data_IF_461351321483
#
_entry.id   IF_461351321483
#
_cell.length_a   1.000
_cell.length_b   1.000
_cell.length_c   1.000
_cell.angle_alpha   90.00
_cell.angle_beta   90.00
_cell.angle_gamma   90.00
#
_symmetry.space_group_name_H-M   'P 1'
#
loop_
_entity.id
_entity.type
_entity.pdbx_description
1 polymer ?
#
# COMPACT_ATOMS: atom_id res chain seq x y z
N UNK A 1 -7.06 0.58 6.42
CA UNK A 1 -6.40 0.72 4.97
C UNK A 1 -6.71 2.08 4.18
N UNK A 2 -5.89 2.24 4.04
CA UNK A 2 -5.95 4.27 3.32
C UNK A 2 -5.35 3.97 1.95
N UNK A 3 -5.21 4.45 0.83
CA UNK A 3 -5.05 4.51 -0.84
C UNK A 3 -4.39 5.83 -0.62
N UNK A 4 -3.34 5.75 -1.33
CA UNK A 4 -2.16 6.44 -2.06
C UNK A 4 -2.24 6.52 -3.42
N UNK A 5 -1.83 7.76 -3.71
CA UNK A 5 -1.65 7.67 -5.31
C UNK A 5 -0.53 8.63 -5.60
N UNK A 6 0.03 8.79 -6.59
CA UNK A 6 0.88 9.46 -7.32
C UNK A 6 1.05 9.19 -8.50
N UNK A 7 1.25 10.39 -9.30
CA UNK A 7 1.50 10.21 -11.23
C UNK A 7 3.16 10.05 -11.38
N UNK A 8 2.89 10.04 -12.58
CA UNK A 8 4.69 10.20 -13.20
C UNK A 8 4.82 11.78 -13.44
N UNK A 9 3.59 12.31 -13.47
CA UNK A 9 3.96 13.93 -13.84
C UNK A 9 4.37 14.64 -12.22
N UNK A 10 3.96 14.23 -11.66
CA UNK A 10 4.44 14.47 -9.70
C UNK A 10 5.94 14.88 -9.59
N UNK A 11 6.62 16.00 -9.22
CA UNK A 11 7.78 16.48 -8.85
C UNK A 11 7.57 16.37 -7.39
N UNK A 12 8.95 14.81 -6.98
CA UNK A 12 8.51 13.58 -6.02
C UNK A 12 9.56 14.40 -5.38
N UNK A 13 9.48 14.72 -3.86
CA UNK A 13 10.35 15.72 -2.84
C UNK A 13 11.05 14.71 -2.92
N UNK A 14 12.29 15.88 -2.17
CA UNK A 14 13.71 15.55 -2.06
C UNK A 14 13.47 14.20 -1.10
N UNK A 15 14.19 13.05 -1.18
CA UNK A 15 14.70 12.42 -0.40
C UNK A 15 16.14 12.12 -0.58
N UNK A 16 16.79 11.94 0.56
CA UNK A 16 18.38 11.58 0.65
C UNK A 16 18.56 10.15 0.68
N UNK A 17 18.88 9.88 -0.45
CA UNK A 17 19.49 8.42 0.07
C UNK A 17 20.62 7.95 0.55
N UNK A 18 20.41 7.15 1.69
CA UNK A 18 21.13 6.81 2.85
C UNK A 18 22.80 6.42 1.67
N UNK A 19 23.79 6.47 2.52
CA UNK A 19 25.31 6.95 1.67
C UNK A 19 25.31 5.04 1.59
N UNK A 20 25.82 4.33 0.70
CA UNK A 20 25.82 3.15 0.34
C UNK A 20 24.51 2.19 0.29
N UNK A 21 23.46 2.61 0.05
CA UNK A 21 22.15 2.33 -0.49
C UNK A 21 22.43 1.67 -1.75
N UNK A 22 22.07 0.43 -2.53
CA UNK A 22 21.71 0.15 -3.85
C UNK A 22 20.45 -0.22 -3.70
N UNK A 23 20.04 0.18 -5.03
CA UNK A 23 18.54 -0.51 -5.46
C UNK A 23 18.21 -1.61 -6.51
N UNK A 24 18.05 -2.38 -6.83
CA UNK A 24 17.62 -2.99 -8.37
C UNK A 24 16.54 -4.06 -8.25
N UNK A 25 16.03 -4.44 -9.06
CA UNK A 25 15.04 -5.56 -9.56
C UNK A 25 15.63 -6.94 -9.29
N UNK A 26 14.68 -8.06 -8.67
CA UNK A 26 15.15 -8.78 -7.57
C UNK A 26 14.74 -9.62 -8.57
N UNK A 27 15.42 -11.31 -8.91
CA UNK A 27 14.24 -11.95 -9.67
C UNK A 27 15.03 -13.88 -8.59
N UNK A 28 16.05 -13.11 -7.34
CA UNK A 28 15.93 -14.49 -6.48
C UNK A 28 15.24 -14.81 -5.74
N UNK A 29 14.70 -15.97 -6.00
CA UNK A 29 13.24 -16.33 -5.47
C UNK A 29 14.11 -17.16 -3.74
N UNK A 30 15.06 -17.32 -3.42
CA UNK A 30 15.22 -17.98 -2.11
C UNK A 30 15.47 -17.09 -1.59
N UNK A 31 16.29 -15.49 -1.94
CA UNK A 31 16.30 -14.84 -1.07
C UNK A 31 14.96 -14.00 -0.82
N UNK A 32 14.03 -13.45 -2.45
CA UNK A 32 12.89 -12.93 -1.82
C UNK A 32 12.01 -14.20 -0.74
N UNK A 33 11.73 -15.49 -0.65
CA UNK A 33 11.17 -16.14 0.39
C UNK A 33 11.19 -15.89 1.33
N UNK A 34 12.59 -15.85 1.98
CA UNK A 34 13.59 -15.58 3.07
C UNK A 34 12.97 -14.35 3.62
N UNK A 35 13.63 -13.30 2.63
CA UNK A 35 13.47 -11.24 3.54
C UNK A 35 11.64 -11.64 3.45
N UNK A 36 10.91 -12.34 2.53
CA UNK A 36 9.21 -12.33 2.70
C UNK A 36 8.52 -12.86 3.32
N UNK A 37 9.10 -13.93 4.02
CA UNK A 37 8.94 -14.76 5.17
C UNK A 37 7.56 -15.66 4.46
N UNK A 38 8.03 -16.17 3.17
CA UNK A 38 6.77 -16.54 2.65
C UNK A 38 7.36 -17.77 1.72
N UNK A 39 6.89 -18.57 1.19
CA UNK A 39 7.19 -20.02 0.37
C UNK A 39 7.77 -19.55 -0.97
N UNK A 40 8.85 -20.14 -1.47
CA UNK A 40 9.63 -20.17 -3.03
C UNK A 40 8.57 -20.25 -4.10
N UNK A 41 6.93 -21.25 -3.84
CA UNK A 41 6.46 -21.38 -4.57
C UNK A 41 5.64 -20.02 -4.68
N UNK A 42 5.29 -19.17 -3.64
CA UNK A 42 4.42 -17.76 -3.90
C UNK A 42 5.25 -16.88 -4.25
N UNK A 43 6.44 -17.12 -4.43
CA UNK A 43 7.70 -15.85 -5.15
C UNK A 43 7.76 -16.43 -6.81
N UNK A 44 7.78 -17.52 -6.88
CA UNK A 44 7.36 -18.20 -8.14
C UNK A 44 6.11 -17.55 -8.91
N UNK A 45 4.64 -18.13 -7.98
CA UNK A 45 3.65 -17.32 -8.39
C UNK A 45 3.73 -15.88 -9.16
N UNK A 46 3.97 -15.20 -8.07
CA UNK A 46 4.19 -13.91 -8.12
C UNK A 46 5.02 -13.15 -9.56
N UNK A 47 6.25 -14.02 -9.60
CA UNK A 47 6.95 -13.33 -10.49
C UNK A 47 6.46 -14.44 -12.51
N UNK A 48 5.61 -15.23 -12.44
CA UNK A 48 4.52 -15.81 -13.35
C UNK A 48 3.58 -14.84 -13.48
N UNK A 49 2.92 -13.86 -12.78
CA UNK A 49 2.21 -13.15 -12.79
C UNK A 49 2.74 -11.98 -13.42
N UNK A 50 3.56 -11.15 -13.82
CA UNK A 50 4.36 -10.35 -14.09
C UNK A 50 4.67 -9.34 -12.68
N UNK A 51 4.51 -9.47 -11.55
CA UNK A 51 4.90 -9.13 -11.00
C UNK A 51 6.63 -8.63 -10.53
N UNK A 52 7.18 -7.27 -10.04
CA UNK A 52 8.71 -7.27 -10.20
C UNK A 52 8.85 -7.13 -9.10
N UNK A 53 9.85 -7.88 -8.54
CA UNK A 53 10.55 -7.48 -6.75
C UNK A 53 11.72 -6.60 -6.89
N UNK A 54 12.01 -5.29 -6.23
CA UNK A 54 12.81 -4.73 -6.06
C UNK A 54 13.46 -5.04 -4.65
N UNK A 55 14.74 -5.04 -4.22
CA UNK A 55 15.45 -5.28 -3.25
C UNK A 55 16.06 -4.11 -3.00
N UNK A 56 16.25 -3.31 -1.68
CA UNK A 56 17.29 -2.50 -1.32
C UNK A 56 18.59 -3.08 -0.66
N UNK A 57 19.80 -2.57 -0.77
CA UNK A 57 20.89 -3.18 -0.14
C UNK A 57 21.29 -1.93 0.30
N UNK A 58 22.05 -1.94 1.71
CA UNK A 58 22.98 -1.52 2.44
C UNK A 58 24.36 -2.02 2.39
N UNK A 59 25.10 -1.31 2.21
CA UNK A 59 26.63 -2.24 1.70
C UNK A 59 26.51 -2.94 1.70
N UNK A 60 25.72 -3.64 0.63
CA UNK A 60 25.96 -4.76 -0.31
C UNK A 60 24.82 -5.45 0.44
N UNK A 61 24.68 -5.91 1.65
CA UNK A 61 23.47 -6.65 2.29
C UNK A 61 21.84 -6.00 1.86
N UNK A 62 21.51 -7.49 1.66
CA UNK A 62 19.48 -7.32 1.75
C UNK A 62 19.32 -6.83 2.79
N UNK A 63 18.64 -5.24 3.07
CA UNK A 63 18.16 -4.20 3.70
C UNK A 63 16.61 -4.23 3.75
N UNK A 64 15.95 -3.90 2.59
CA UNK A 64 14.89 -4.00 2.10
C UNK A 64 13.92 -4.57 0.73
N UNK A 65 12.72 -5.07 0.58
CA UNK A 65 12.45 -5.26 -0.28
C UNK A 65 10.81 -5.12 -0.36
N UNK A 66 10.14 -4.87 -1.55
CA UNK A 66 8.84 -4.47 -2.12
C UNK A 66 8.58 -5.34 -3.76
N UNK A 67 7.25 -4.94 -3.39
CA UNK A 67 6.95 -5.78 -5.09
C UNK A 67 6.04 -4.72 -5.77
N UNK A 68 5.76 -4.78 -7.13
CA UNK A 68 5.13 -3.66 -7.90
C UNK A 68 4.23 -4.52 -9.12
N UNK A 69 3.02 -4.74 -9.07
CA UNK A 69 2.15 -5.47 -9.94
C UNK A 69 2.00 -4.57 -11.20
N UNK A 70 1.50 -4.83 -12.36
CA UNK A 70 1.31 -4.28 -13.18
C UNK A 70 -0.53 -4.57 -13.87
N UNK A 71 -0.76 -5.78 -13.25
CA UNK A 71 -1.99 -5.78 -14.47
C UNK A 71 -2.75 -6.71 -13.25
N UNK A 72 -2.72 -7.38 -12.17
CA UNK A 72 -3.40 -7.58 -11.29
C UNK A 72 -2.70 -7.88 -9.63
N UNK A 73 -3.70 -7.40 -8.93
CA UNK A 73 -3.40 -7.80 -7.24
C UNK A 73 -4.14 -7.77 -6.28
N UNK A 74 -3.83 -8.85 -5.35
CA UNK A 74 -4.75 -8.99 -4.45
C UNK A 74 -4.83 -8.26 -3.03
N UNK A 75 -5.92 -7.51 -2.66
CA UNK A 75 -6.03 -7.27 -1.28
C UNK A 75 -6.82 -8.02 -0.15
N UNK A 76 -5.59 -8.93 0.63
CA UNK A 76 -6.62 -10.32 0.88
C UNK A 76 -7.10 -9.15 1.92
N UNK A 77 -6.90 -8.65 2.80
CA UNK A 77 -7.78 -7.90 3.58
C UNK A 77 -9.19 -7.19 3.57
N UNK A 78 -9.25 -7.31 2.41
CA UNK A 78 -10.43 -6.75 1.47
C UNK A 78 -11.25 -8.24 0.86
N UNK A 79 -10.42 -9.19 0.53
CA UNK A 79 -10.78 -10.62 -0.14
C UNK A 79 -11.16 -9.86 -1.93
N UNK A 80 -10.03 -8.96 -1.97
CA UNK A 80 -10.39 -7.70 -3.41
C UNK A 80 -9.36 -8.25 -4.56
N UNK A 81 -9.59 -8.44 -5.68
CA UNK A 81 -8.86 -7.84 -6.73
C UNK A 81 -8.86 -6.99 -7.52
N UNK A 82 -7.56 -5.94 -7.37
CA UNK A 82 -7.78 -5.05 -7.90
C UNK A 82 -7.36 -5.34 -9.38
N UNK A 83 -8.56 -4.86 -10.39
CA UNK A 83 -7.81 -4.76 -12.16
C UNK A 83 -7.07 -3.09 -12.63
N UNK A 84 -5.42 -3.56 -12.49
CA UNK A 84 -4.82 -2.33 -12.67
C UNK A 84 -5.19 -1.73 -13.95
N UNK A 85 -5.54 -0.04 -14.28
CA UNK A 85 -5.95 0.12 -15.56
C UNK A 85 -4.56 0.55 -16.34
N UNK A 86 -4.72 0.61 -17.61
CA UNK A 86 -3.30 0.74 -18.37
C UNK A 86 -2.32 1.40 -17.76
N UNK A 87 -1.07 1.39 -17.73
CA UNK A 87 0.02 1.95 -17.22
C UNK A 87 -0.02 2.71 -16.01
N UNK A 88 -0.78 2.39 -15.20
CA UNK A 88 -1.14 2.12 -13.61
C UNK A 88 -0.53 0.95 -12.88
N UNK A 89 0.44 1.20 -12.30
CA UNK A 89 1.11 0.12 -11.02
C UNK A 89 0.60 0.12 -9.31
N UNK A 90 0.89 -0.76 -9.07
CA UNK A 90 0.06 -1.60 -7.65
C UNK A 90 1.40 -1.85 -7.30
N UNK A 91 1.89 -1.23 -5.83
CA UNK A 91 3.03 -1.18 -5.02
C UNK A 91 2.65 -1.84 -3.61
N UNK A 92 3.27 -2.76 -3.43
CA UNK A 92 2.39 -3.98 -2.30
C UNK A 92 3.80 -4.59 -1.44
N UNK A 93 3.61 -5.24 -0.44
CA UNK A 93 4.42 -6.41 0.31
C UNK A 93 5.70 -5.63 0.96
N UNK A 94 5.68 -4.72 1.46
CA UNK A 94 7.52 -4.01 1.58
C UNK A 94 7.53 -4.28 2.84
N UNK A 95 8.73 -4.46 3.30
CA UNK A 95 9.21 -4.87 4.44
C UNK A 95 10.71 -3.99 4.15
N UNK A 96 11.19 -3.69 5.52
CA UNK A 96 12.53 -3.02 6.10
C UNK A 96 13.13 -3.79 7.09
N UNK A 97 13.85 -4.72 6.79
CA UNK A 97 14.77 -5.49 8.43
C UNK A 97 15.00 -4.52 9.11
N UNK A 98 14.99 -5.05 10.87
CA UNK A 98 14.37 -4.35 11.48
C UNK A 98 15.60 -3.53 11.73
N UNK A 99 16.99 -4.05 11.53
CA UNK A 99 18.44 -3.36 11.73
C UNK A 99 18.60 -1.97 10.96
N UNK A 100 17.59 -2.03 10.02
CA UNK A 100 17.59 -1.04 8.92
C UNK A 100 16.69 -0.20 9.31
N UNK A 101 15.58 0.00 9.93
CA UNK A 101 14.51 0.63 9.88
C UNK A 101 15.38 2.42 10.48
N UNK A 102 14.14 2.87 10.24
CA UNK A 102 14.56 4.40 10.35
C UNK A 102 16.14 5.60 9.68
N UNK A 103 16.26 4.72 8.48
CA UNK A 103 17.58 5.35 7.91
C UNK A 103 17.18 5.65 6.75
N UNK A 104 15.63 5.81 6.06
CA UNK A 104 14.89 6.33 5.17
C UNK A 104 14.88 5.79 4.05
N UNK A 105 15.67 3.70 3.91
CA UNK A 105 15.42 3.49 3.04
C UNK A 105 14.23 2.74 2.24
N UNK A 106 12.87 2.85 2.87
CA UNK A 106 11.54 2.70 2.26
C UNK A 106 11.20 3.61 1.52
N UNK A 107 11.18 5.02 2.01
CA UNK A 107 10.77 6.36 0.87
C UNK A 107 11.70 6.12 -0.15
N UNK A 108 13.12 6.31 -0.07
CA UNK A 108 13.88 6.00 -1.23
C UNK A 108 13.70 4.72 -1.96
N UNK A 109 13.71 3.34 -1.69
CA UNK A 109 12.69 2.24 -3.09
C UNK A 109 11.46 2.56 -3.16
N UNK A 110 10.19 3.49 -2.75
CA UNK A 110 9.11 4.05 -3.86
C UNK A 110 9.70 4.82 -4.65
N UNK A 111 10.27 5.85 -4.37
CA UNK A 111 11.20 6.72 -5.40
C UNK A 111 11.91 6.25 -6.28
N UNK A 112 12.79 5.00 -5.99
CA UNK A 112 13.49 4.37 -7.40
C UNK A 112 12.33 4.04 -8.03
N UNK A 113 11.58 2.97 -7.56
CA UNK A 113 10.47 1.94 -8.19
C UNK A 113 9.98 3.15 -9.15
N UNK A 114 9.30 4.39 -8.63
CA UNK A 114 8.34 5.21 -9.61
C UNK A 114 9.52 5.87 -10.59
N UNK A 115 10.68 6.14 -10.17
CA UNK A 115 11.81 7.17 -11.20
C UNK A 115 11.84 6.01 -12.31
N UNK A 116 12.04 4.51 -12.07
CA UNK A 116 12.91 3.29 -12.81
C UNK A 116 10.86 3.19 -13.81
N UNK A 117 10.17 3.06 -13.57
CA UNK A 117 8.88 2.83 -14.79
C UNK A 117 8.61 4.06 -14.85
N UNK A 118 8.94 4.89 -14.89
CA UNK A 118 8.31 6.54 -15.30
C UNK A 118 7.65 6.44 -16.69
N UNK A 119 8.71 5.70 -17.62
CA UNK A 119 8.54 5.29 -19.03
C UNK A 119 7.56 4.75 -19.51
N UNK A 120 7.12 3.92 -18.71
CA UNK A 120 5.78 3.35 -19.13
C UNK A 120 4.66 2.89 -18.09
N UNK A 121 4.93 4.02 -16.71
CA UNK A 121 3.74 3.84 -15.76
C UNK A 121 3.01 5.59 -16.08
N UNK A 122 1.78 5.23 -15.82
CA UNK A 122 1.43 6.86 -15.65
C UNK A 122 0.86 6.74 -14.42
N UNK A 123 0.80 6.02 -13.41
CA UNK A 123 0.16 5.95 -11.85
C UNK A 123 0.83 4.92 -11.19
N UNK A 124 0.79 5.40 -9.91
CA UNK A 124 1.32 4.27 -8.73
C UNK A 124 0.20 4.16 -7.44
N UNK A 125 -0.14 3.07 -7.27
CA UNK A 125 -0.46 2.92 -5.88
C UNK A 125 -0.38 2.25 -4.61
N UNK A 126 -0.60 2.55 -4.10
CA UNK A 126 -0.12 2.22 -2.71
C UNK A 126 -1.47 1.87 -1.32
N UNK A 127 -0.75 0.76 -0.55
CA UNK A 127 -2.50 0.80 0.88
C UNK A 127 -1.38 0.69 1.65
N UNK A 128 -1.42 1.01 2.68
CA UNK A 128 -1.11 1.08 4.43
C UNK A 128 -2.22 0.00 5.28
N UNK A 129 -1.91 -0.29 6.40
CA UNK A 129 -2.81 -1.37 7.15
C UNK A 129 -2.65 -0.02 8.33
N UNK A 130 -3.78 0.87 9.00
CA UNK A 130 -3.98 1.84 9.93
C UNK A 130 -2.58 1.82 10.88
N UNK A 131 -2.63 0.50 11.34
CA UNK A 131 -1.65 0.53 12.40
C UNK A 131 0.12 0.84 12.30
N UNK A 132 0.45 0.99 11.02
CA UNK A 132 1.49 0.75 10.23
C UNK A 132 1.58 2.53 10.14
N UNK A 133 1.75 3.60 11.20
CA UNK A 133 2.70 4.76 11.08
C UNK A 133 3.65 4.79 10.41
N UNK A 134 4.50 3.44 10.61
CA UNK A 134 6.09 3.81 10.13
C UNK A 134 5.68 3.99 8.44
N UNK A 135 5.27 2.77 7.91
CA UNK A 135 4.71 2.99 6.34
C UNK A 135 3.90 4.48 6.25
N UNK A 136 2.93 5.03 6.64
CA UNK A 136 2.47 6.08 6.03
C UNK A 136 3.55 7.21 5.81
N UNK A 137 4.10 7.37 7.16
CA UNK A 137 5.19 8.28 7.46
C UNK A 137 6.20 8.45 5.75
N UNK A 138 6.59 6.75 5.70
CA UNK A 138 7.28 6.82 3.74
C UNK A 138 6.48 6.88 2.78
N UNK A 139 5.23 6.35 3.21
CA UNK A 139 4.63 7.01 1.68
C UNK A 139 4.17 8.30 1.15
N UNK A 140 4.07 8.63 2.47
CA UNK A 140 4.22 10.46 2.21
C UNK A 140 5.79 11.63 1.92
N UNK A 141 6.22 10.58 2.44
CA UNK A 141 8.01 11.23 1.73
C UNK A 141 7.97 10.90 0.59
N UNK A 142 8.31 10.16 0.34
CA UNK A 142 8.16 9.58 -1.82
C UNK A 142 6.86 10.37 -1.65
N UNK A 143 6.31 11.05 -1.28
CA UNK A 143 5.63 11.53 -2.20
C UNK A 143 4.19 11.40 -3.00
N UNK A 144 3.30 10.38 -2.29
CA UNK A 144 1.98 9.75 -2.26
C UNK A 144 1.12 10.95 -2.03
N UNK A 145 -0.04 10.96 -2.29
CA UNK A 145 -1.20 11.83 -2.01
C UNK A 145 -2.14 10.88 -1.40
N UNK A 146 -2.79 11.03 -0.42
CA UNK A 146 -3.83 10.49 0.09
C UNK A 146 -5.23 10.90 -0.92
N UNK A 147 -5.72 9.34 -0.95
CA UNK A 147 -6.66 9.01 -1.66
C UNK A 147 -8.01 9.19 -0.71
N UNK A 148 -8.64 8.26 -0.19
CA UNK A 148 -9.24 7.85 0.61
C UNK A 148 -9.06 6.76 1.51
N UNK A 149 -9.88 6.57 2.58
CA UNK A 149 -9.88 4.83 3.13
C UNK A 149 -10.65 4.19 2.53
N UNK A 150 -10.01 2.41 2.27
CA UNK A 150 -10.69 1.82 2.05
C UNK A 150 -11.32 0.52 3.01
N UNK A 151 -12.68 0.34 2.61
CA UNK A 151 -12.92 -0.91 3.34
C UNK A 151 -13.99 -1.71 2.85
N UNK A 152 -14.67 -2.99 3.67
CA UNK A 152 -15.99 -3.45 2.55
C UNK A 152 -17.15 -3.16 2.82
N UNK A 153 -17.90 -2.90 2.13
CA UNK A 153 -19.48 -2.31 2.84
C UNK A 153 -20.12 -3.34 3.16
N UNK A 154 -21.31 -3.34 3.55
CA UNK A 154 -22.21 -3.85 3.86
C UNK A 154 -22.67 -5.12 2.58
N UNK A 155 -22.70 -4.91 1.73
CA UNK A 155 -23.02 -6.28 0.43
C UNK A 155 -21.28 -7.05 0.20
N UNK A 156 -20.25 -6.38 0.98
CA UNK A 156 -19.40 -6.93 0.27
C UNK A 156 -18.47 -6.22 -0.62
N UNK A 157 -18.32 -5.49 -1.28
CA UNK A 157 -17.76 -4.73 -2.12
C UNK A 157 -16.48 -3.63 -1.37
N UNK A 158 -15.55 -3.76 -2.31
CA UNK A 158 -14.53 -2.94 -2.37
C UNK A 158 -15.04 -1.05 -2.33
N UNK A 159 -15.16 -0.47 -0.99
CA UNK A 159 -15.55 0.71 -0.98
C UNK A 159 -14.64 1.62 -0.64
N UNK A 160 -14.77 3.03 -1.14
CA UNK A 160 -13.63 4.23 -1.00
C UNK A 160 -14.21 5.23 -0.12
N UNK A 161 -13.28 6.26 0.77
CA UNK A 161 -14.07 7.12 1.53
C UNK A 161 -14.55 8.47 0.20
N UNK A 162 -15.71 8.80 -0.03
CA UNK A 162 -16.14 10.04 -0.53
C UNK A 162 -15.44 11.03 -0.70
N UNK A 163 -13.94 11.40 -0.94
CA UNK A 163 -12.96 12.83 -0.25
C UNK A 163 -13.07 13.23 -1.92
N UNK A 164 -12.54 14.46 -2.12
CA UNK A 164 -12.53 15.28 -3.22
C UNK A 164 -11.25 14.82 -4.13
N UNK A 165 -10.67 13.86 -3.47
CA UNK A 165 -8.79 13.00 -4.14
C UNK A 165 -10.05 12.21 -4.91
N UNK A 166 -10.96 11.49 -4.03
CA UNK A 166 -11.24 10.05 -4.77
C UNK A 166 -12.05 10.30 -5.42
N UNK A 167 -13.22 11.82 -5.74
CA UNK A 167 -13.89 11.98 -6.84
C UNK A 167 -12.89 12.28 -7.88
N UNK A 168 -11.83 12.92 -8.03
CA UNK A 168 -11.08 13.36 -9.14
C UNK A 168 -10.24 11.95 -9.52
N UNK A 169 -10.39 10.91 -8.61
CA UNK A 169 -10.00 9.56 -9.31
C UNK A 169 -10.86 8.42 -9.74
N UNK A 170 -12.35 9.04 -9.39
CA UNK A 170 -13.43 8.15 -9.77
C UNK A 170 -13.17 7.19 -10.67
N UNK A 171 -13.36 7.47 -12.12
CA UNK A 171 -12.70 6.89 -13.24
C UNK A 171 -12.01 5.55 -13.19
N UNK A 172 -10.96 5.49 -12.54
CA UNK A 172 -9.42 4.62 -12.18
C UNK A 172 -10.18 3.74 -10.93
N UNK A 173 -10.74 4.04 -9.84
CA UNK A 173 -11.16 3.28 -9.10
C UNK A 173 -12.31 2.71 -9.49
N UNK A 174 -13.01 3.09 -9.99
CA UNK A 174 -14.38 2.28 -10.61
C UNK A 174 -13.30 1.25 -11.48
N UNK A 175 -12.64 1.00 -12.60
CA UNK A 175 -11.69 0.24 -13.38
C UNK A 175 -11.57 -0.75 -12.45
N UNK A 176 -10.84 -0.10 -11.10
CA UNK A 176 -10.59 -1.17 -10.05
C UNK A 176 -11.12 -1.95 -9.52
N UNK A 177 -12.58 -1.34 -9.93
CA UNK A 177 -13.61 -2.23 -8.54
C UNK A 177 -13.76 -1.67 -7.59
N UNK A 178 -13.19 -0.37 -7.42
CA UNK A 178 -14.08 0.41 -5.95
C UNK A 178 -14.84 1.02 -5.92
N UNK A 179 -15.62 1.18 -5.66
CA UNK A 179 -16.77 1.82 -5.28
C UNK A 179 -16.30 2.98 -4.31
N UNK A 180 -17.13 4.40 -4.93
CA UNK A 180 -16.84 5.41 -3.95
C UNK A 180 -18.60 5.35 -2.74
N UNK A 181 -17.83 5.76 -1.42
CA UNK A 181 -18.95 5.50 -0.63
C UNK A 181 -20.16 6.60 -0.87
N UNK A 182 -21.32 6.09 -0.70
CA UNK A 182 -22.50 6.84 -0.84
C UNK A 182 -23.10 7.45 1.00
N UNK A 183 -22.47 6.50 1.81
CA UNK A 183 -22.49 6.86 3.27
C UNK A 183 -21.55 7.73 3.97
N UNK A 184 -21.66 7.65 5.39
CA UNK A 184 -20.66 8.54 6.58
C UNK A 184 -19.64 7.04 6.63
N UNK A 185 -18.12 7.23 6.65
CA UNK A 185 -17.34 6.03 6.93
C UNK A 185 -17.59 6.05 8.58
N UNK A 186 -17.71 4.89 9.11
CA UNK A 186 -18.07 3.58 10.37
C UNK A 186 -16.35 4.79 11.00
N UNK A 187 -16.16 4.97 11.94
CA UNK A 187 -15.48 5.80 12.32
C UNK A 187 -14.33 4.85 13.37
N UNK A 188 -14.53 3.13 13.11
CA UNK A 188 -13.70 2.00 13.74
C UNK A 188 -13.33 1.25 12.65
N UNK A 189 -12.59 0.48 13.08
CA UNK A 189 -11.52 -0.48 12.16
C UNK A 189 -12.42 -1.48 12.39
N UNK A 190 -12.22 -2.22 13.41
CA UNK A 190 -13.21 -3.32 13.89
C UNK A 190 -14.89 -3.08 12.91
N UNK A 191 -15.22 -2.64 12.72
CA UNK A 191 -16.63 -2.47 11.97
C UNK A 191 -16.57 -2.66 10.44
N UNK A 192 -15.06 -2.27 9.96
CA UNK A 192 -14.54 -1.68 8.65
C UNK A 192 -14.54 -2.97 7.73
N UNK A 193 -14.57 -4.24 7.98
CA UNK A 193 -13.83 -5.53 6.97
C UNK A 193 -13.71 -6.71 8.10
N UNK A 194 -14.48 -7.65 7.54
CA UNK A 194 -14.48 -8.84 8.24
C UNK A 194 -13.69 -9.91 8.63
N UNK A 195 -12.62 -9.45 7.19
CA UNK A 195 -11.84 -10.28 7.18
C UNK A 195 -10.03 -9.65 7.94
N UNK A 196 -9.90 -8.73 8.61
CA UNK A 196 -8.97 -8.63 9.44
C UNK A 196 -8.03 -9.73 10.30
N UNK A 197 -7.12 -10.06 10.46
CA UNK A 197 -6.25 -10.61 10.97
C UNK A 197 -6.17 -10.99 12.33
N UNK A 198 -6.76 -9.94 12.58
CA UNK A 198 -6.73 -9.93 14.54
C UNK A 198 -8.02 -8.63 14.82
N UNK A 199 -9.29 -9.53 13.88
CA UNK A 199 -10.27 -8.44 14.85
C UNK A 199 -11.01 -9.01 15.94
N UNK A 200 -11.14 -7.84 16.86
CA UNK A 200 -11.95 -8.58 17.96
C UNK A 200 -13.31 -8.92 18.01
N UNK A 201 -13.48 -9.45 18.87
CA UNK A 201 -15.10 -10.18 18.50
C UNK A 201 -16.10 -9.01 18.98
N UNK A 202 -15.64 -8.02 20.09
CA UNK A 202 -16.65 -7.25 19.80
C UNK A 202 -16.63 -5.90 19.12
N UNK A 203 -17.25 -5.25 18.51
CA UNK A 203 -16.76 -3.70 17.75
C UNK A 203 -16.74 -2.72 18.75
N UNK A 204 -16.11 -1.77 19.49
CA UNK A 204 -16.59 -1.00 20.35
C UNK A 204 -17.17 0.33 20.29
N UNK A 205 -18.21 0.70 18.59
CA UNK A 205 -19.34 1.33 17.96
C UNK A 205 -20.89 0.19 18.21
N UNK A 206 -20.59 -0.74 18.77
CA UNK A 206 -21.79 -1.53 19.33
C UNK A 206 -22.50 -1.32 20.50
N UNK A 207 -21.47 -0.35 21.36
CA UNK A 207 -22.23 0.12 22.66
C UNK A 207 -22.42 1.79 22.80
N UNK A 208 -23.44 1.93 22.29
CA UNK A 208 -24.09 3.46 22.68
C UNK A 208 -23.23 4.60 22.27
N UNK A 209 -22.92 5.43 21.20
CA UNK A 209 -22.52 6.59 21.16
C UNK A 209 -21.26 6.83 21.53
N UNK A 210 -20.04 6.06 22.23
CA UNK A 210 -18.86 6.00 21.91
C UNK A 210 -17.93 6.27 20.96
N UNK A 211 -16.80 7.35 21.11
CA UNK A 211 -15.83 7.41 20.16
C UNK A 211 -15.02 5.77 20.34
N UNK A 212 -14.09 5.40 19.20
CA UNK A 212 -13.57 4.01 19.75
C UNK A 212 -12.01 4.37 20.13
N UNK A 213 -11.81 4.52 21.40
CA UNK A 213 -10.39 5.05 21.85
C UNK A 213 -9.48 4.00 21.83
N UNK A 214 -8.30 4.57 21.32
CA UNK A 214 -7.03 3.11 20.37
C UNK A 214 -7.39 2.49 19.05
N UNK A 215 -8.79 2.25 18.61
CA UNK A 215 -8.89 2.41 17.10
C UNK A 215 -9.53 3.69 16.39
N UNK A 216 -9.26 4.48 16.72
CA UNK A 216 -9.77 6.03 16.38
C UNK A 216 -8.88 5.80 14.59
N UNK A 217 -9.95 6.21 13.74
CA UNK A 217 -9.25 6.84 12.25
C UNK A 217 -8.81 8.12 12.51
N UNK A 218 -7.94 8.49 13.59
CA UNK A 218 -6.94 9.60 13.62
C UNK A 218 -7.32 10.70 12.37
N UNK A 219 -8.53 11.81 12.19
CA UNK A 219 -8.36 12.53 11.48
C UNK A 219 -7.44 13.56 11.21
N UNK A 220 -6.03 12.94 10.70
CA UNK A 220 -4.88 14.07 10.39
C UNK A 220 -5.46 14.93 9.35
N UNK A 221 -7.12 15.88 9.63
CA UNK A 221 -6.57 17.05 8.94
C UNK A 221 -5.89 18.16 9.45
N UNK A 222 -4.67 18.07 7.81
CA UNK A 222 -3.84 19.40 8.00
C UNK A 222 -4.47 20.68 7.50
#
# INVERSE_FOLDING_TARGET
MALYTVSKTTLLPYTQAPAGLRIMVCTDIELLAAMGTTTEDDIRNRLANDHVAYVAYMNGQPAAFGWMARRTARIGELNHELLLPAGNRYLWNFRTMSRYRGLGIYPALLQFIIRSERKRAVRFWVIHAPENKSSLSGIIKAGFEYVGRLYTNANGFATIENTNTANDYRPLLELMDITLSSETVASCWNCSSPFLKKREADCCCSKEGNECIGQNLELTIA
#
